data_IF_444736557569
#
_entry.id   IF_444736557569
#
_cell.length_a   1.000
_cell.length_b   1.000
_cell.length_c   1.000
_cell.angle_alpha   90.00
_cell.angle_beta   90.00
_cell.angle_gamma   90.00
#
_symmetry.space_group_name_H-M   'P 1'
#
loop_
_entity.id
_entity.type
_entity.pdbx_description
1 polymer ?
2 polymer ?
3 non-polymer ?
4 non-polymer ?
5 water ?
#
# COMPACT_ATOMS: atom_id res chain seq x y z
N UNK A 1 19.63 2.92 15.32
CA UNK A 1 19.09 3.68 14.16
C UNK A 1 19.55 5.11 14.24
N UNK A 2 19.73 5.75 13.06
CA UNK A 2 20.27 7.09 13.03
C UNK A 2 19.31 8.11 13.63
N UNK A 3 18.04 7.75 13.80
CA UNK A 3 17.08 8.65 14.43
C UNK A 3 16.95 8.43 15.93
N UNK A 4 17.77 7.56 16.53
CA UNK A 4 17.61 7.22 17.93
C UNK A 4 17.84 8.37 18.90
N UNK A 5 18.63 9.35 18.50
CA UNK A 5 18.88 10.49 19.37
C UNK A 5 17.88 11.62 19.21
N UNK A 6 16.93 11.55 18.27
CA UNK A 6 16.00 12.65 18.05
C UNK A 6 14.70 12.39 18.79
N UNK A 7 14.18 13.43 19.42
CA UNK A 7 12.88 13.36 20.09
C UNK A 7 11.79 12.86 19.15
N UNK A 8 10.90 12.05 19.70
CA UNK A 8 9.74 11.60 18.92
C UNK A 8 9.00 12.77 18.29
N UNK A 9 8.70 13.81 19.07
CA UNK A 9 7.92 14.94 18.55
C UNK A 9 8.68 15.65 17.43
N UNK A 10 10.00 15.74 17.56
CA UNK A 10 10.82 16.36 16.53
C UNK A 10 10.81 15.54 15.24
N UNK A 11 10.81 14.22 15.36
CA UNK A 11 10.71 13.35 14.19
C UNK A 11 9.38 13.57 13.48
N UNK A 12 8.28 13.68 14.23
CA UNK A 12 6.98 13.90 13.58
C UNK A 12 6.94 15.27 12.94
N UNK A 13 7.47 16.29 13.63
CA UNK A 13 7.55 17.63 13.07
C UNK A 13 8.34 17.62 11.76
N UNK A 14 9.50 16.94 11.75
CA UNK A 14 10.29 16.91 10.52
C UNK A 14 9.65 16.06 9.44
N UNK A 15 8.91 15.00 9.78
CA UNK A 15 8.19 14.25 8.75
C UNK A 15 7.22 15.16 8.02
N UNK A 16 6.54 16.03 8.77
CA UNK A 16 5.60 16.96 8.13
C UNK A 16 6.33 17.98 7.27
N UNK A 17 7.50 18.45 7.70
CA UNK A 17 8.29 19.34 6.86
C UNK A 17 8.77 18.63 5.61
N UNK A 18 9.20 17.37 5.74
CA UNK A 18 9.69 16.63 4.60
C UNK A 18 8.56 16.43 3.58
N UNK A 19 7.35 16.16 4.07
CA UNK A 19 6.22 16.07 3.16
C UNK A 19 6.03 17.36 2.37
N UNK A 20 6.09 18.49 3.07
CA UNK A 20 5.89 19.77 2.41
C UNK A 20 6.95 20.01 1.35
N UNK A 21 8.17 19.53 1.62
CA UNK A 21 9.29 19.68 0.71
C UNK A 21 9.37 18.58 -0.33
N UNK A 22 8.41 17.67 -0.35
CA UNK A 22 8.40 16.52 -1.26
C UNK A 22 9.66 15.67 -1.13
N UNK A 23 10.13 15.52 0.10
CA UNK A 23 11.33 14.74 0.44
C UNK A 23 10.86 13.45 1.11
N UNK A 24 10.34 12.53 0.31
CA UNK A 24 9.63 11.40 0.87
C UNK A 24 10.55 10.35 1.49
N UNK A 25 11.76 10.17 0.95
CA UNK A 25 12.72 9.30 1.62
C UNK A 25 13.02 9.81 3.03
N UNK A 26 13.26 11.11 3.15
CA UNK A 26 13.47 11.69 4.48
C UNK A 26 12.24 11.47 5.36
N UNK A 27 11.06 11.75 4.80
CA UNK A 27 9.80 11.56 5.53
C UNK A 27 9.71 10.16 6.10
N UNK A 28 10.03 9.16 5.28
CA UNK A 28 9.90 7.79 5.71
C UNK A 28 10.92 7.47 6.80
N UNK A 29 12.13 7.97 6.66
CA UNK A 29 13.14 7.74 7.67
C UNK A 29 12.76 8.39 8.99
N UNK A 30 12.16 9.59 8.95
CA UNK A 30 11.71 10.23 10.18
C UNK A 30 10.61 9.40 10.82
N UNK A 31 9.66 8.91 10.02
CA UNK A 31 8.56 8.14 10.60
C UNK A 31 9.01 6.78 11.10
N UNK A 32 9.97 6.14 10.44
CA UNK A 32 10.56 4.92 10.98
C UNK A 32 11.17 5.20 12.35
N UNK A 33 11.91 6.30 12.47
CA UNK A 33 12.45 6.67 13.76
C UNK A 33 11.39 6.86 14.81
N UNK A 34 10.27 7.48 14.42
CA UNK A 34 9.16 7.68 15.36
C UNK A 34 8.56 6.35 15.80
N UNK A 35 8.33 5.44 14.85
CA UNK A 35 7.79 4.13 15.20
C UNK A 35 8.73 3.43 16.17
N UNK A 36 10.03 3.51 15.92
CA UNK A 36 11.01 2.80 16.75
C UNK A 36 11.12 3.37 18.15
N UNK A 37 10.45 4.49 18.44
CA UNK A 37 10.38 4.93 19.83
C UNK A 37 9.54 4.00 20.68
N UNK A 38 8.67 3.21 20.05
CA UNK A 38 7.97 2.14 20.75
C UNK A 38 6.57 2.49 21.20
N UNK A 39 6.17 3.74 21.13
CA UNK A 39 4.80 4.13 21.43
C UNK A 39 3.88 3.91 20.22
N UNK A 40 2.60 3.68 20.52
CA UNK A 40 1.60 3.61 19.47
C UNK A 40 1.56 4.93 18.71
N UNK A 41 1.06 4.83 17.47
CA UNK A 41 0.89 5.97 16.59
C UNK A 41 -0.54 6.46 16.64
N UNK A 42 -0.70 7.78 16.64
CA UNK A 42 -2.02 8.36 16.51
C UNK A 42 -2.51 8.24 15.08
N UNK A 43 -3.78 8.62 14.87
CA UNK A 43 -4.35 8.60 13.54
C UNK A 43 -3.51 9.40 12.54
N UNK A 44 -3.19 10.65 12.89
CA UNK A 44 -2.42 11.48 11.97
C UNK A 44 -1.03 10.89 11.74
N UNK A 45 -0.43 10.32 12.78
CA UNK A 45 0.90 9.75 12.64
C UNK A 45 0.88 8.51 11.75
N UNK A 46 -0.17 7.68 11.85
CA UNK A 46 -0.31 6.56 10.94
C UNK A 46 -0.39 7.04 9.51
N UNK A 47 -1.13 8.14 9.28
CA UNK A 47 -1.25 8.66 7.93
C UNK A 47 0.11 9.13 7.41
N UNK A 48 0.92 9.75 8.28
CA UNK A 48 2.24 10.18 7.82
C UNK A 48 3.11 8.99 7.43
N UNK A 49 3.07 7.93 8.23
CA UNK A 49 3.84 6.72 7.94
C UNK A 49 3.42 6.15 6.60
N UNK A 50 2.11 6.05 6.40
CA UNK A 50 1.59 5.48 5.18
C UNK A 50 1.95 6.32 3.96
N UNK A 51 1.73 7.63 4.03
CA UNK A 51 2.05 8.49 2.90
C UNK A 51 3.53 8.45 2.57
N UNK A 52 4.39 8.43 3.59
CA UNK A 52 5.82 8.46 3.35
C UNK A 52 6.26 7.24 2.56
N UNK A 53 5.94 6.06 3.04
CA UNK A 53 6.43 4.86 2.37
C UNK A 53 5.69 4.62 1.05
N UNK A 54 4.42 5.03 0.94
CA UNK A 54 3.72 4.86 -0.34
C UNK A 54 4.40 5.65 -1.44
N UNK A 55 4.87 6.86 -1.13
CA UNK A 55 5.57 7.67 -2.11
C UNK A 55 6.92 7.06 -2.45
N UNK A 56 7.67 6.58 -1.44
CA UNK A 56 8.96 5.96 -1.74
C UNK A 56 8.78 4.74 -2.62
N UNK A 57 7.89 3.82 -2.22
CA UNK A 57 7.78 2.58 -2.98
C UNK A 57 7.11 2.87 -4.32
N UNK A 58 6.31 3.93 -4.39
CA UNK A 58 5.68 4.26 -5.66
C UNK A 58 6.67 4.62 -6.74
N UNK A 59 7.69 5.40 -6.39
CA UNK A 59 8.75 5.69 -7.33
C UNK A 59 9.53 4.46 -7.75
N UNK A 60 9.80 3.58 -6.79
CA UNK A 60 10.54 2.36 -7.09
C UNK A 60 9.73 1.45 -8.00
N UNK A 61 8.44 1.32 -7.72
CA UNK A 61 7.60 0.46 -8.54
C UNK A 61 7.49 0.99 -9.96
N UNK A 62 7.33 2.31 -10.11
CA UNK A 62 7.28 2.91 -11.44
C UNK A 62 8.58 2.65 -12.20
N UNK A 63 9.72 2.80 -11.52
CA UNK A 63 10.99 2.55 -12.18
C UNK A 63 11.14 1.09 -12.55
N UNK A 64 10.76 0.19 -11.64
CA UNK A 64 10.83 -1.24 -11.91
C UNK A 64 9.99 -1.60 -13.14
N UNK A 65 8.80 -1.01 -13.26
CA UNK A 65 7.96 -1.33 -14.41
C UNK A 65 8.60 -0.87 -15.72
N UNK A 66 9.20 0.32 -15.73
CA UNK A 66 9.90 0.80 -16.92
C UNK A 66 10.99 -0.19 -17.30
N UNK A 67 11.80 -0.59 -16.31
CA UNK A 67 12.95 -1.44 -16.61
C UNK A 67 12.52 -2.86 -16.99
N UNK A 68 11.51 -3.41 -16.31
CA UNK A 68 10.99 -4.73 -16.68
C UNK A 68 10.45 -4.74 -18.11
N UNK A 69 9.78 -3.67 -18.52
CA UNK A 69 9.26 -3.59 -19.89
C UNK A 69 10.40 -3.59 -20.89
N UNK A 70 11.45 -2.81 -20.61
CA UNK A 70 12.62 -2.81 -21.50
C UNK A 70 13.24 -4.20 -21.56
N UNK A 71 13.35 -4.85 -20.40
CA UNK A 71 13.92 -6.18 -20.33
C UNK A 71 13.09 -7.19 -21.13
N UNK A 72 11.77 -7.10 -21.01
CA UNK A 72 10.90 -8.01 -21.76
C UNK A 72 11.09 -7.82 -23.27
N UNK A 73 11.14 -6.58 -23.73
CA UNK A 73 11.33 -6.34 -25.16
C UNK A 73 12.67 -6.88 -25.62
N UNK A 74 13.70 -6.78 -24.77
CA UNK A 74 15.02 -7.28 -25.13
C UNK A 74 15.01 -8.78 -25.35
N UNK A 75 14.05 -9.49 -24.77
CA UNK A 75 13.98 -10.95 -24.87
C UNK A 75 12.98 -11.42 -25.91
N UNK A 76 12.48 -10.51 -26.75
CA UNK A 76 11.62 -10.89 -27.87
C UNK A 76 12.46 -11.34 -29.06
N UNK A 77 11.86 -12.16 -29.91
CA UNK A 77 12.52 -12.60 -31.14
C UNK A 77 12.94 -11.39 -31.97
N UNK A 78 14.16 -11.43 -32.51
CA UNK A 78 14.66 -10.36 -33.34
C UNK A 78 15.32 -9.22 -32.60
N UNK A 79 15.29 -9.23 -31.26
CA UNK A 79 15.89 -8.17 -30.48
C UNK A 79 17.39 -8.39 -30.36
N UNK A 80 18.15 -7.33 -30.62
CA UNK A 80 19.60 -7.40 -30.56
C UNK A 80 20.06 -7.70 -29.13
N UNK A 81 21.07 -8.55 -29.01
CA UNK A 81 21.68 -8.82 -27.70
C UNK A 81 22.39 -7.57 -27.20
N UNK A 82 22.05 -7.14 -25.98
CA UNK A 82 22.59 -5.91 -25.41
C UNK A 82 23.42 -6.18 -24.16
N UNK A 83 23.55 -7.42 -23.74
CA UNK A 83 24.35 -7.75 -22.57
C UNK A 83 23.51 -7.77 -21.32
N UNK A 84 24.17 -7.84 -20.16
CA UNK A 84 23.47 -8.06 -18.89
C UNK A 84 22.95 -6.80 -18.23
N UNK A 85 23.18 -5.64 -18.81
CA UNK A 85 22.99 -4.40 -18.07
C UNK A 85 21.54 -4.15 -17.69
N UNK A 86 20.60 -4.43 -18.60
CA UNK A 86 19.19 -4.17 -18.29
C UNK A 86 18.73 -5.05 -17.13
N UNK A 87 19.02 -6.34 -17.20
CA UNK A 87 18.69 -7.23 -16.09
C UNK A 87 19.35 -6.77 -14.79
N UNK A 88 20.64 -6.44 -14.85
CA UNK A 88 21.35 -6.02 -13.65
C UNK A 88 20.68 -4.82 -13.01
N UNK A 89 20.32 -3.83 -13.81
CA UNK A 89 19.79 -2.60 -13.25
C UNK A 89 18.35 -2.80 -12.78
N UNK A 90 17.58 -3.60 -13.51
CA UNK A 90 16.26 -4.00 -13.00
C UNK A 90 16.39 -4.70 -11.65
N UNK A 91 17.35 -5.61 -11.53
CA UNK A 91 17.59 -6.30 -10.25
C UNK A 91 18.00 -5.34 -9.16
N UNK A 92 18.79 -4.32 -9.49
CA UNK A 92 19.20 -3.33 -8.49
C UNK A 92 17.99 -2.61 -7.93
N UNK A 93 17.13 -2.11 -8.82
CA UNK A 93 15.93 -1.41 -8.37
C UNK A 93 15.02 -2.37 -7.62
N UNK A 94 14.90 -3.60 -8.11
CA UNK A 94 14.06 -4.60 -7.43
C UNK A 94 14.52 -4.85 -6.01
N UNK A 95 15.84 -5.01 -5.82
CA UNK A 95 16.37 -5.31 -4.51
C UNK A 95 16.13 -4.14 -3.56
N UNK A 96 16.24 -2.92 -4.06
CA UNK A 96 15.97 -1.74 -3.25
C UNK A 96 14.51 -1.69 -2.86
N UNK A 97 13.64 -1.97 -3.81
CA UNK A 97 12.20 -2.03 -3.54
C UNK A 97 11.88 -3.07 -2.48
N UNK A 98 12.42 -4.29 -2.65
CA UNK A 98 12.21 -5.35 -1.68
C UNK A 98 12.70 -4.93 -0.31
N UNK A 99 13.81 -4.18 -0.27
CA UNK A 99 14.30 -3.71 1.01
C UNK A 99 13.33 -2.78 1.70
N UNK A 100 12.72 -1.85 0.95
CA UNK A 100 11.74 -0.93 1.52
C UNK A 100 10.54 -1.71 2.03
N UNK A 101 10.03 -2.64 1.22
CA UNK A 101 8.91 -3.46 1.66
C UNK A 101 9.26 -4.23 2.93
N UNK A 102 10.45 -4.82 3.00
CA UNK A 102 10.86 -5.54 4.19
C UNK A 102 10.95 -4.61 5.40
N UNK A 103 11.40 -3.38 5.17
CA UNK A 103 11.49 -2.43 6.28
C UNK A 103 10.11 -2.12 6.83
N UNK A 104 9.14 -1.86 5.94
CA UNK A 104 7.78 -1.56 6.40
C UNK A 104 7.19 -2.77 7.11
N UNK A 105 7.33 -3.94 6.51
CA UNK A 105 6.78 -5.14 7.13
C UNK A 105 7.41 -5.39 8.47
N UNK A 106 8.69 -5.05 8.61
CA UNK A 106 9.35 -5.20 9.89
C UNK A 106 8.81 -4.25 10.96
N UNK A 107 8.50 -3.01 10.58
CA UNK A 107 7.88 -2.11 11.53
C UNK A 107 6.50 -2.62 11.95
N UNK A 108 5.74 -3.15 11.00
CA UNK A 108 4.42 -3.66 11.35
C UNK A 108 4.52 -4.86 12.27
N UNK A 109 5.50 -5.74 12.05
CA UNK A 109 5.65 -6.91 12.88
C UNK A 109 6.35 -6.63 14.21
N UNK A 110 7.07 -5.53 14.30
CA UNK A 110 7.82 -5.22 15.53
C UNK A 110 7.66 -3.72 15.83
N UNK A 111 6.55 -3.30 16.45
CA UNK A 111 5.49 -4.15 17.01
C UNK A 111 4.14 -3.49 16.80
N UNK A 112 3.99 -2.80 15.67
CA UNK A 112 2.79 -1.98 15.49
C UNK A 112 1.51 -2.83 15.55
N UNK A 113 1.47 -3.96 14.85
CA UNK A 113 0.23 -4.72 14.77
C UNK A 113 -0.15 -5.29 16.13
N UNK A 114 0.80 -5.90 16.82
CA UNK A 114 0.45 -6.55 18.07
C UNK A 114 -0.02 -5.55 19.14
N UNK A 115 0.42 -4.30 19.08
CA UNK A 115 0.00 -3.33 20.09
C UNK A 115 -1.24 -2.59 19.68
N UNK A 116 -1.77 -2.84 18.48
CA UNK A 116 -2.93 -2.13 17.94
C UNK A 116 -4.20 -2.85 18.37
N UNK A 117 -4.89 -2.29 19.34
CA UNK A 117 -6.09 -2.94 19.86
C UNK A 117 -7.37 -2.37 19.29
N UNK A 118 -7.35 -1.09 18.99
CA UNK A 118 -8.52 -0.49 18.38
C UNK A 118 -8.67 -0.98 16.96
N UNK A 119 -9.91 -1.16 16.55
CA UNK A 119 -10.15 -1.68 15.21
C UNK A 119 -9.55 -0.78 14.14
N UNK A 120 -9.65 0.54 14.30
CA UNK A 120 -9.15 1.42 13.26
C UNK A 120 -7.65 1.25 13.07
N UNK A 121 -6.90 1.20 14.17
CA UNK A 121 -5.45 1.08 14.02
C UNK A 121 -5.07 -0.32 13.53
N UNK A 122 -5.72 -1.36 14.06
CA UNK A 122 -5.38 -2.71 13.60
C UNK A 122 -5.66 -2.89 12.12
N UNK A 123 -6.83 -2.45 11.65
CA UNK A 123 -7.15 -2.55 10.22
C UNK A 123 -6.16 -1.75 9.40
N UNK A 124 -5.82 -0.54 9.84
CA UNK A 124 -4.86 0.28 9.11
C UNK A 124 -3.54 -0.46 8.89
N UNK A 125 -3.03 -1.08 9.95
CA UNK A 125 -1.74 -1.75 9.83
C UNK A 125 -1.85 -3.05 9.03
N UNK A 126 -2.94 -3.79 9.18
CA UNK A 126 -3.08 -4.99 8.39
C UNK A 126 -3.27 -4.68 6.91
N UNK A 127 -3.98 -3.60 6.58
CA UNK A 127 -4.02 -3.16 5.19
C UNK A 127 -2.61 -2.86 4.66
N UNK A 128 -1.79 -2.16 5.45
CA UNK A 128 -0.42 -1.89 5.02
C UNK A 128 0.33 -3.19 4.80
N UNK A 129 0.13 -4.16 5.68
CA UNK A 129 0.83 -5.44 5.53
C UNK A 129 0.45 -6.11 4.23
N UNK A 130 -0.86 -6.11 3.91
CA UNK A 130 -1.31 -6.62 2.63
C UNK A 130 -0.68 -5.89 1.46
N UNK A 131 -0.67 -4.55 1.53
CA UNK A 131 -0.13 -3.74 0.46
C UNK A 131 1.34 -4.08 0.19
N UNK A 132 2.17 -4.17 1.25
CA UNK A 132 3.61 -4.34 1.01
C UNK A 132 3.94 -5.78 0.64
N UNK A 133 3.17 -6.77 1.10
CA UNK A 133 3.32 -8.09 0.50
C UNK A 133 2.86 -8.08 -0.96
N UNK A 134 1.83 -7.29 -1.29
CA UNK A 134 1.41 -7.20 -2.68
C UNK A 134 2.52 -6.60 -3.55
N UNK A 135 3.24 -5.59 -3.06
CA UNK A 135 4.34 -5.03 -3.85
C UNK A 135 5.48 -6.04 -4.00
N UNK A 136 5.75 -6.81 -2.95
CA UNK A 136 6.69 -7.93 -3.10
C UNK A 136 6.18 -8.92 -4.14
N UNK A 137 4.88 -9.18 -4.17
CA UNK A 137 4.36 -10.16 -5.12
C UNK A 137 4.47 -9.67 -6.57
N UNK A 138 4.37 -8.36 -6.80
CA UNK A 138 4.47 -7.80 -8.14
C UNK A 138 5.80 -8.16 -8.81
N UNK A 139 6.85 -8.37 -8.01
CA UNK A 139 8.21 -8.63 -8.54
C UNK A 139 8.67 -10.03 -8.29
N UNK A 140 7.87 -10.86 -7.64
CA UNK A 140 8.28 -12.19 -7.21
C UNK A 140 8.21 -13.17 -8.36
N UNK A 141 9.17 -14.11 -8.40
CA UNK A 141 9.23 -15.12 -9.45
C UNK A 141 9.72 -16.49 -8.98
N UNK A 142 10.11 -16.65 -7.72
CA UNK A 142 10.79 -17.86 -7.25
C UNK A 142 9.89 -18.82 -6.48
N UNK A 143 10.55 -19.71 -5.72
CA UNK A 143 9.83 -20.73 -4.96
C UNK A 143 8.83 -20.12 -3.98
N UNK A 144 9.03 -18.87 -3.61
CA UNK A 144 8.30 -18.24 -2.51
C UNK A 144 7.12 -17.41 -2.99
N UNK A 145 6.94 -17.27 -4.29
CA UNK A 145 5.90 -16.39 -4.83
C UNK A 145 4.53 -16.74 -4.27
N UNK A 146 4.18 -18.03 -4.25
CA UNK A 146 2.85 -18.36 -3.77
C UNK A 146 2.68 -17.99 -2.31
N UNK A 147 3.75 -18.13 -1.52
CA UNK A 147 3.60 -17.81 -0.11
C UNK A 147 3.54 -16.30 0.09
N UNK A 148 4.25 -15.52 -0.73
CA UNK A 148 4.15 -14.06 -0.67
C UNK A 148 2.73 -13.64 -0.99
N UNK A 149 2.16 -14.21 -2.05
CA UNK A 149 0.78 -13.92 -2.42
C UNK A 149 -0.17 -14.28 -1.29
N UNK A 150 0.02 -15.44 -0.66
CA UNK A 150 -0.91 -15.81 0.40
C UNK A 150 -0.73 -14.94 1.64
N UNK A 151 0.49 -14.45 1.89
CA UNK A 151 0.70 -13.52 2.99
C UNK A 151 -0.07 -12.22 2.76
N UNK A 152 -0.06 -11.73 1.51
CA UNK A 152 -0.86 -10.55 1.19
C UNK A 152 -2.35 -10.84 1.40
N UNK A 153 -2.83 -11.95 0.84
CA UNK A 153 -4.23 -12.34 0.96
C UNK A 153 -4.64 -12.45 2.42
N UNK A 154 -3.82 -13.09 3.24
CA UNK A 154 -4.16 -13.34 4.63
C UNK A 154 -4.26 -12.04 5.43
N UNK A 155 -3.34 -11.10 5.21
CA UNK A 155 -3.39 -9.83 5.91
C UNK A 155 -4.62 -9.04 5.48
N UNK A 156 -4.87 -8.97 4.18
CA UNK A 156 -6.06 -8.27 3.69
C UNK A 156 -7.32 -8.89 4.25
N UNK A 157 -7.38 -10.23 4.30
CA UNK A 157 -8.60 -10.89 4.75
C UNK A 157 -8.88 -10.61 6.22
N UNK A 158 -7.83 -10.67 7.05
CA UNK A 158 -8.02 -10.34 8.47
C UNK A 158 -8.49 -8.89 8.62
N UNK A 159 -7.91 -7.97 7.86
CA UNK A 159 -8.35 -6.59 7.91
C UNK A 159 -9.80 -6.48 7.50
N UNK A 160 -10.19 -7.21 6.45
CA UNK A 160 -11.57 -7.15 5.98
C UNK A 160 -12.52 -7.66 7.05
N UNK A 161 -12.15 -8.77 7.69
CA UNK A 161 -13.04 -9.36 8.68
C UNK A 161 -13.25 -8.39 9.85
N UNK A 162 -12.18 -7.74 10.32
CA UNK A 162 -12.32 -6.79 11.40
C UNK A 162 -13.12 -5.58 10.95
N UNK A 163 -12.83 -5.06 9.76
CA UNK A 163 -13.47 -3.82 9.33
C UNK A 163 -14.97 -4.04 9.15
N UNK A 164 -15.37 -5.21 8.66
CA UNK A 164 -16.81 -5.47 8.49
C UNK A 164 -17.50 -5.55 9.84
N UNK A 165 -16.81 -6.04 10.87
CA UNK A 165 -17.40 -6.18 12.19
C UNK A 165 -17.47 -4.85 12.92
N UNK A 166 -16.47 -4.00 12.73
CA UNK A 166 -16.22 -2.92 13.66
C UNK A 166 -16.28 -1.52 13.07
N UNK A 167 -16.42 -1.38 11.76
CA UNK A 167 -16.38 -0.08 11.12
C UNK A 167 -17.51 0.07 10.11
N UNK A 168 -18.02 1.28 9.94
CA UNK A 168 -19.11 1.49 8.98
C UNK A 168 -18.61 1.29 7.57
N UNK A 169 -19.51 0.99 6.63
CA UNK A 169 -19.07 0.72 5.26
C UNK A 169 -18.49 1.91 4.56
N UNK A 170 -18.70 3.13 5.06
CA UNK A 170 -18.13 4.33 4.49
C UNK A 170 -16.79 4.71 5.09
N UNK A 171 -16.31 3.98 6.08
CA UNK A 171 -15.05 4.33 6.70
C UNK A 171 -13.94 4.38 5.65
N UNK A 172 -13.18 5.47 5.57
CA UNK A 172 -12.17 5.56 4.50
C UNK A 172 -11.11 4.48 4.56
N UNK A 173 -10.71 4.02 5.73
CA UNK A 173 -9.73 2.94 5.77
C UNK A 173 -10.35 1.65 5.26
N UNK A 174 -11.58 1.37 5.68
CA UNK A 174 -12.29 0.21 5.12
C UNK A 174 -12.41 0.29 3.60
N UNK A 175 -12.77 1.47 3.08
CA UNK A 175 -12.90 1.65 1.65
C UNK A 175 -11.57 1.47 0.93
N UNK A 176 -10.50 2.07 1.44
CA UNK A 176 -9.21 1.91 0.78
C UNK A 176 -8.71 0.48 0.85
N UNK A 177 -8.98 -0.19 1.96
CA UNK A 177 -8.65 -1.60 2.08
C UNK A 177 -9.35 -2.43 1.01
N UNK A 178 -10.66 -2.24 0.88
CA UNK A 178 -11.43 -3.01 -0.10
C UNK A 178 -10.99 -2.70 -1.53
N UNK A 179 -10.76 -1.42 -1.82
CA UNK A 179 -10.19 -1.03 -3.10
C UNK A 179 -8.91 -1.80 -3.40
N UNK A 180 -7.97 -1.79 -2.46
CA UNK A 180 -6.67 -2.41 -2.70
C UNK A 180 -6.77 -3.94 -2.74
N UNK A 181 -7.62 -4.54 -1.90
CA UNK A 181 -7.81 -5.98 -1.95
C UNK A 181 -8.43 -6.38 -3.29
N UNK A 182 -9.33 -5.55 -3.82
CA UNK A 182 -9.91 -5.83 -5.13
C UNK A 182 -8.83 -5.78 -6.22
N UNK A 183 -7.90 -4.84 -6.13
CA UNK A 183 -6.80 -4.82 -7.08
C UNK A 183 -5.87 -6.02 -6.89
N UNK A 184 -5.62 -6.41 -5.64
CA UNK A 184 -4.90 -7.66 -5.38
C UNK A 184 -5.55 -8.82 -6.15
N UNK A 185 -6.87 -8.96 -6.05
CA UNK A 185 -7.54 -10.05 -6.77
C UNK A 185 -7.33 -9.95 -8.27
N UNK A 186 -7.44 -8.75 -8.83
CA UNK A 186 -7.36 -8.59 -10.28
C UNK A 186 -5.94 -8.81 -10.79
N UNK A 187 -4.96 -8.20 -10.14
CA UNK A 187 -3.61 -8.08 -10.66
C UNK A 187 -2.68 -9.19 -10.20
N UNK A 188 -2.89 -9.71 -8.99
CA UNK A 188 -1.97 -10.65 -8.35
C UNK A 188 -2.54 -12.06 -8.32
N UNK A 189 -3.80 -12.20 -7.93
CA UNK A 189 -4.40 -13.51 -7.74
C UNK A 189 -5.09 -14.04 -8.99
N UNK A 190 -5.08 -13.30 -10.09
CA UNK A 190 -5.70 -13.76 -11.33
C UNK A 190 -7.16 -14.13 -11.09
N UNK A 191 -7.85 -13.27 -10.36
CA UNK A 191 -9.25 -13.48 -9.98
C UNK A 191 -10.06 -12.24 -10.32
N UNK A 192 -10.17 -11.89 -11.60
CA UNK A 192 -10.89 -10.67 -11.96
C UNK A 192 -12.34 -10.67 -11.52
N UNK A 193 -13.03 -11.81 -11.51
CA UNK A 193 -14.41 -11.78 -11.08
C UNK A 193 -14.51 -11.46 -9.59
N UNK A 194 -13.60 -11.99 -8.77
CA UNK A 194 -13.59 -11.61 -7.37
C UNK A 194 -13.31 -10.12 -7.19
N UNK A 195 -12.39 -9.59 -7.99
CA UNK A 195 -12.06 -8.16 -7.92
C UNK A 195 -13.27 -7.31 -8.23
N UNK A 196 -14.01 -7.67 -9.28
CA UNK A 196 -15.18 -6.90 -9.69
C UNK A 196 -16.30 -7.03 -8.65
N UNK A 197 -16.53 -8.24 -8.15
CA UNK A 197 -17.56 -8.45 -7.14
C UNK A 197 -17.27 -7.62 -5.89
N UNK A 198 -16.02 -7.67 -5.43
CA UNK A 198 -15.68 -6.93 -4.23
C UNK A 198 -15.83 -5.42 -4.43
N UNK A 199 -15.38 -4.90 -5.57
CA UNK A 199 -15.49 -3.47 -5.81
C UNK A 199 -16.95 -3.05 -5.83
N UNK A 200 -17.80 -3.85 -6.47
CA UNK A 200 -19.21 -3.47 -6.62
C UNK A 200 -19.92 -3.52 -5.27
N UNK A 201 -19.74 -4.60 -4.53
CA UNK A 201 -20.37 -4.72 -3.21
C UNK A 201 -19.89 -3.60 -2.29
N UNK A 202 -18.59 -3.31 -2.30
CA UNK A 202 -18.07 -2.25 -1.46
C UNK A 202 -18.69 -0.91 -1.82
N UNK A 203 -18.80 -0.61 -3.11
CA UNK A 203 -19.36 0.65 -3.55
C UNK A 203 -20.82 0.77 -3.12
N UNK A 204 -21.59 -0.28 -3.35
CA UNK A 204 -23.02 -0.21 -3.07
C UNK A 204 -23.29 -0.11 -1.57
N UNK A 205 -22.52 -0.82 -0.75
CA UNK A 205 -22.74 -0.73 0.69
C UNK A 205 -22.34 0.65 1.20
N UNK A 206 -21.33 1.27 0.59
CA UNK A 206 -20.97 2.62 1.01
C UNK A 206 -22.04 3.62 0.58
N UNK A 207 -22.53 3.51 -0.66
CA UNK A 207 -23.59 4.38 -1.13
C UNK A 207 -24.72 4.43 -0.14
N UNK A 208 -25.13 3.26 0.37
CA UNK A 208 -26.29 3.15 1.23
C UNK A 208 -26.08 3.75 2.61
N UNK A 209 -24.84 4.06 2.99
CA UNK A 209 -24.50 4.61 4.31
C UNK A 209 -24.11 6.08 4.23
N UNK A 210 -24.05 6.66 3.04
CA UNK A 210 -23.62 8.05 2.93
C UNK A 210 -24.56 9.01 3.65
N UNK A 211 -25.84 8.64 3.77
CA UNK A 211 -26.84 9.53 4.37
C UNK A 211 -26.56 9.81 5.84
N UNK A 212 -25.71 9.00 6.48
CA UNK A 212 -25.41 9.17 7.90
C UNK A 212 -24.29 10.16 8.14
N UNK A 213 -23.62 10.62 7.09
CA UNK A 213 -22.36 11.33 7.20
C UNK A 213 -22.54 12.84 7.16
N UNK A 214 -21.62 13.52 7.85
CA UNK A 214 -21.39 14.93 7.65
C UNK A 214 -20.82 15.21 6.26
N UNK A 215 -20.85 16.49 5.91
CA UNK A 215 -20.29 16.93 4.63
C UNK A 215 -18.83 16.54 4.50
N UNK A 216 -18.04 16.76 5.55
CA UNK A 216 -16.62 16.45 5.46
C UNK A 216 -16.36 14.95 5.34
N UNK A 217 -17.09 14.14 6.11
CA UNK A 217 -16.93 12.69 5.99
C UNK A 217 -17.41 12.21 4.63
N UNK A 218 -18.51 12.76 4.14
CA UNK A 218 -19.00 12.44 2.82
C UNK A 218 -17.94 12.67 1.75
N UNK A 219 -17.16 13.75 1.87
CA UNK A 219 -16.11 14.01 0.89
C UNK A 219 -15.01 12.95 0.95
N UNK A 220 -14.58 12.59 2.17
CA UNK A 220 -13.55 11.56 2.33
C UNK A 220 -13.99 10.24 1.70
N UNK A 221 -15.23 9.84 1.96
CA UNK A 221 -15.69 8.54 1.49
C UNK A 221 -15.92 8.53 -0.02
N UNK A 222 -16.59 9.57 -0.54
CA UNK A 222 -16.90 9.55 -1.95
C UNK A 222 -15.64 9.64 -2.82
N UNK A 223 -14.56 10.24 -2.30
CA UNK A 223 -13.30 10.27 -3.04
C UNK A 223 -12.80 8.87 -3.34
N UNK A 224 -12.83 7.98 -2.35
CA UNK A 224 -12.36 6.61 -2.58
C UNK A 224 -13.38 5.81 -3.36
N UNK A 225 -14.65 6.12 -3.15
CA UNK A 225 -15.72 5.44 -3.88
C UNK A 225 -15.57 5.66 -5.38
N UNK A 226 -15.10 6.84 -5.78
CA UNK A 226 -14.87 7.12 -7.19
C UNK A 226 -13.74 6.27 -7.75
N UNK A 227 -12.75 5.93 -6.92
CA UNK A 227 -11.70 5.03 -7.39
C UNK A 227 -12.24 3.61 -7.62
N UNK A 228 -13.17 3.15 -6.75
CA UNK A 228 -13.82 1.88 -7.01
C UNK A 228 -14.55 1.90 -8.35
N UNK A 229 -15.30 2.96 -8.61
CA UNK A 229 -16.00 3.10 -9.87
C UNK A 229 -15.02 3.15 -11.04
N UNK A 230 -13.92 3.88 -10.88
CA UNK A 230 -12.93 3.96 -11.95
C UNK A 230 -12.40 2.58 -12.30
N UNK A 231 -12.13 1.76 -11.28
CA UNK A 231 -11.63 0.42 -11.56
C UNK A 231 -12.69 -0.43 -12.22
N UNK A 232 -13.93 -0.38 -11.72
CA UNK A 232 -15.00 -1.12 -12.36
C UNK A 232 -15.14 -0.74 -13.82
N UNK A 233 -14.94 0.56 -14.15
CA UNK A 233 -15.04 0.99 -15.55
C UNK A 233 -13.88 0.45 -16.39
N UNK A 234 -12.69 0.39 -15.81
CA UNK A 234 -11.55 -0.19 -16.50
C UNK A 234 -11.76 -1.67 -16.76
N UNK A 235 -12.41 -2.36 -15.83
CA UNK A 235 -12.46 -3.82 -15.83
C UNK A 235 -13.68 -4.39 -16.51
N UNK A 236 -14.69 -3.58 -16.81
CA UNK A 236 -15.93 -4.06 -17.40
C UNK A 236 -16.26 -3.25 -18.65
N UNK B 1 -5.41 2.82 -18.48
CA UNK B 1 -5.00 3.28 -17.14
C UNK B 1 -4.51 2.14 -16.23
N UNK B 2 -3.65 2.45 -15.27
CA UNK B 2 -3.31 1.48 -14.24
C UNK B 2 -4.43 1.53 -13.20
N UNK B 3 -4.78 0.37 -12.66
CA UNK B 3 -5.80 0.26 -11.63
C UNK B 3 -5.46 1.16 -10.45
N UNK B 4 -6.50 1.81 -9.91
CA UNK B 4 -6.34 2.71 -8.79
C UNK B 4 -6.22 1.99 -7.48
N UNK B 5 -5.23 2.37 -6.67
CA UNK B 5 -5.17 1.96 -5.26
C UNK B 5 -5.01 3.19 -4.41
N UNK B 6 -5.17 3.02 -3.10
CA UNK B 6 -5.21 4.11 -2.16
C UNK B 6 -4.32 3.83 -0.95
N UNK B 7 -3.58 4.84 -0.44
CA UNK B 7 -3.48 6.22 -0.90
C UNK B 7 -2.67 6.29 -2.19
N UNK B 8 -2.78 7.42 -2.87
CA UNK B 8 -2.08 7.65 -4.11
C UNK B 8 -0.84 8.46 -3.81
N UNK B 9 0.35 8.12 -4.34
CA UNK B 9 1.52 9.00 -4.14
C UNK B 9 1.27 10.34 -4.83
N UNK B 10 1.80 11.40 -4.20
CA UNK B 10 1.78 12.73 -4.81
C UNK B 10 2.12 12.70 -6.27
N UNK B 11 1.44 13.49 -7.11
X LIG C 1 -17.43 -11.74 -0.41
X LIG D 1 15.63 -10.37 -7.73
X LIG E 1 -6.77 6.08 3.97
X LIG E 1 -5.34 7.96 4.38
X LIG E 1 -7.50 9.85 6.56
X LIG E 1 -7.50 12.30 11.60
X LIG E 1 -8.82 12.10 10.82
X LIG E 1 -8.77 10.27 9.11
X LIG E 1 -8.58 9.67 7.65
X LIG E 1 -9.93 10.18 7.26
X LIG E 1 -10.42 9.97 5.90
X LIG E 1 -9.30 10.25 4.94
X LIG E 1 -7.79 8.38 4.19
X LIG E 1 -6.60 7.43 4.20
X LIG E 1 -5.64 5.27 3.94
X LIG E 1 -4.37 5.78 4.13
X LIG E 1 -4.23 7.12 4.34
X LIG E 1 -8.58 11.66 9.46
X LIG E 1 -8.10 9.39 5.22
X LIG E 1 -3.24 4.97 4.11
X LIG E 1 -8.47 8.31 3.22
X LIG E 1 -9.22 9.54 9.94
X LIG E 1 -6.36 10.90 11.30
X LIG E 1 -5.90 3.54 3.68
X LIG E 1 -2.61 7.79 4.56
X LIG E 1 -7.74 5.65 3.80
X LIG E 1 -5.22 9.00 4.54
X LIG E 1 -6.64 9.27 6.79
X LIG E 1 -7.22 10.89 6.49
X LIG E 1 -7.72 12.36 12.66
X LIG E 1 -7.03 13.22 11.28
X LIG E 1 -9.36 13.03 10.81
X LIG E 1 -9.41 11.35 11.33
X LIG E 1 -8.19 8.68 7.76
X LIG E 1 -9.93 11.25 7.43
X LIG E 1 -10.65 9.71 7.92
X LIG E 1 -11.25 10.64 5.71
X LIG E 1 -10.76 8.94 5.79
X LIG E 1 -9.01 11.29 5.02
X LIG E 1 -9.64 10.05 3.93
X LIG E 1 -8.29 12.32 8.76
X LIG E 1 -3.48 4.11 3.80
#
# INVERSE_FOLDING_TARGET
GAMGSMERASLIQKAKLAEQAERYEDMAAFMKGAVEKGEELSCEERNLLSVAYKNVVGGQRAAWRVLSSIEQKSNEEGSEEKGPEVREYREKVETELQGVCDTVLGLLDSHLIKEAGDAESRVFYLKMKGDYYRYLAEVATGDDKKRIIDSARSAYQEAMDISKKEMPPTNPIRLGLALNFSVFHYEIANSPEEAISLAKTTFDEAMADLHTLSEDSYKDSTLIMQLLRDNLTLWT
PRSCTWPLPRX
MG MG
MG MG
L7L C13 C20 C22 C02 C03 C05 C06 C07 C08 C09 C11 C12 C14 C16 C18 N04 N10 O17 O21 O23 S01 CL15 CL19 H131 H201 H221 H222 H021 H022 H032 H031 H061 H071 H072 H081 H082 H091 H092 H041 H171
#
